data_IF_333360456067
#
_entry.id   IF_333360456067
#
_cell.length_a   1.000
_cell.length_b   1.000
_cell.length_c   1.000
_cell.angle_alpha   90.00
_cell.angle_beta   90.00
_cell.angle_gamma   90.00
#
_symmetry.space_group_name_H-M   'P 1'
#
loop_
_entity.id
_entity.type
_entity.pdbx_description
1 polymer ?
#
# COMPACT_ATOMS: atom_id res chain seq x y z
N UNK A 1 2.57 12.67 0.74
CA UNK A 1 3.56 11.83 1.63
C UNK A 1 4.35 11.05 0.59
N UNK A 2 5.37 10.81 0.90
CA UNK A 2 6.66 9.69 0.15
C UNK A 2 6.69 8.67 0.66
N UNK A 3 7.30 7.59 -0.48
CA UNK A 3 7.04 6.42 0.15
C UNK A 3 8.56 6.02 1.14
N UNK A 4 7.83 5.41 1.96
CA UNK A 4 9.09 5.02 3.28
C UNK A 4 10.14 4.01 2.62
N UNK A 5 11.19 4.31 3.11
CA UNK A 5 12.77 3.01 2.70
C UNK A 5 11.98 1.69 3.58
N UNK A 6 12.74 0.39 2.46
CA UNK A 6 12.83 -0.81 3.33
C UNK A 6 12.53 -1.21 4.57
N UNK A 7 13.67 -0.05 5.66
CA UNK A 7 14.23 -0.42 6.66
C UNK A 7 13.41 -0.01 7.66
N UNK A 8 12.15 1.53 7.11
CA UNK A 8 11.78 1.83 7.79
C UNK A 8 9.84 1.08 8.30
N UNK A 9 9.54 0.19 6.80
CA UNK A 9 8.78 -0.72 6.59
C UNK A 9 8.88 -1.98 7.79
N UNK A 10 10.10 -2.56 7.65
CA UNK A 10 10.60 -3.50 8.53
C UNK A 10 10.50 -3.23 10.07
N UNK A 11 10.62 -1.96 10.43
CA UNK A 11 11.12 -1.54 11.54
C UNK A 11 9.44 -1.70 12.24
N UNK A 12 8.48 -0.72 10.80
CA UNK A 12 6.99 -0.66 11.33
C UNK A 12 6.44 -1.90 11.86
N UNK A 13 6.53 -3.09 10.79
CA UNK A 13 6.21 -4.37 10.68
C UNK A 13 6.67 -5.59 12.42
N UNK A 14 8.32 -5.01 12.64
CA UNK A 14 8.28 -5.12 13.96
C UNK A 14 8.02 -4.70 15.00
N UNK A 15 8.17 -3.43 15.33
CA UNK A 15 7.16 -2.70 16.07
C UNK A 15 5.59 -2.91 16.57
N UNK A 16 4.92 -3.05 15.08
CA UNK A 16 3.52 -3.96 15.26
C UNK A 16 2.68 -5.12 16.22
N UNK A 17 4.22 -6.11 16.31
CA UNK A 17 3.91 -7.26 17.32
C UNK A 17 3.79 -7.19 18.21
N UNK A 18 4.49 -6.32 19.07
CA UNK A 18 4.51 -6.22 20.16
C UNK A 18 3.55 -4.90 20.72
N UNK A 19 2.74 -4.52 19.81
CA UNK A 19 1.31 -3.48 20.63
C UNK A 19 0.33 -4.54 20.86
N UNK A 20 -0.07 -4.13 22.27
CA UNK A 20 -1.14 -4.76 22.78
C UNK A 20 -2.71 -4.20 22.05
N UNK A 21 -3.49 -4.87 21.65
CA UNK A 21 -5.06 -4.38 21.38
C UNK A 21 -5.90 -3.68 22.47
N UNK A 22 -6.47 -2.53 21.93
CA UNK A 22 -6.98 -1.89 20.89
C UNK A 22 -5.81 -1.24 20.56
N UNK A 23 -5.53 -1.07 19.11
CA UNK A 23 -4.68 -0.02 18.30
C UNK A 23 -4.92 1.08 17.60
N UNK A 24 -5.11 2.34 18.49
CA UNK A 24 -5.41 3.04 17.33
C UNK A 24 -4.32 3.98 16.71
N UNK A 25 -4.71 3.95 15.46
CA UNK A 25 -3.93 4.53 14.24
C UNK A 25 -4.54 5.60 13.78
N UNK A 26 -3.42 7.09 13.67
CA UNK A 26 -4.18 8.27 13.21
C UNK A 26 -3.08 9.19 12.30
N UNK A 27 -3.46 9.80 11.42
CA UNK A 27 -2.93 11.17 11.28
C UNK A 27 -3.08 12.43 11.13
N UNK A 28 -2.96 13.68 10.41
CA UNK A 28 -3.76 15.00 10.75
C UNK A 28 -4.83 14.88 10.23
N UNK A 29 -4.93 13.92 8.72
CA UNK A 29 -6.21 13.75 8.15
C UNK A 29 -7.24 12.31 8.22
N UNK A 30 -6.48 11.35 8.96
CA UNK A 30 -7.59 10.04 9.25
C UNK A 30 -7.13 9.56 7.59
N UNK A 31 -7.22 9.78 6.53
CA UNK A 31 -6.59 8.70 5.45
C UNK A 31 -5.31 8.52 4.90
N UNK A 32 -4.76 9.15 4.59
CA UNK A 32 -3.31 8.44 4.17
C UNK A 32 -2.49 7.81 4.87
N UNK A 33 -1.89 8.25 6.10
CA UNK A 33 -0.79 7.67 6.44
C UNK A 33 -1.89 6.73 7.78
N UNK A 34 -2.77 6.82 7.85
CA UNK A 34 -4.23 5.67 8.41
C UNK A 34 -4.44 4.54 7.81
N UNK A 35 -4.39 4.50 6.44
CA UNK A 35 -4.96 3.55 5.72
C UNK A 35 -3.75 3.00 5.22
N UNK A 36 -2.82 3.26 5.10
CA UNK A 36 -1.40 2.56 5.00
C UNK A 36 -1.12 1.98 6.04
N UNK A 37 -1.14 2.35 7.24
CA UNK A 37 -0.46 1.76 8.94
C UNK A 37 -1.57 0.77 8.65
N UNK A 38 -3.00 0.55 8.66
CA UNK A 38 -3.98 -0.40 9.08
C UNK A 38 -4.02 -1.32 7.96
N UNK A 39 -3.45 -0.79 6.58
CA UNK A 39 -3.21 -2.15 6.02
C UNK A 39 -1.79 -3.01 6.51
N UNK A 40 -0.91 -2.28 6.53
CA UNK A 40 0.19 -2.73 7.28
C UNK A 40 0.32 -3.76 8.38
N UNK A 41 -1.13 -2.97 9.46
CA UNK A 41 -1.30 -4.00 10.54
C UNK A 41 -2.55 -5.15 10.22
N UNK A 42 -3.32 -5.03 9.39
CA UNK A 42 -3.56 -6.37 8.47
C UNK A 42 -2.80 -7.32 7.84
N UNK A 43 -1.80 -6.95 7.58
CA UNK A 43 -0.76 -8.16 6.52
C UNK A 43 0.02 -8.00 7.35
N UNK A 44 -0.19 -8.07 9.00
CA UNK A 44 1.51 -8.33 9.80
C UNK A 44 0.57 -9.60 10.65
N UNK A 45 -0.96 -9.04 11.31
CA UNK A 45 -1.80 -9.74 12.74
C UNK A 45 -2.19 -10.29 11.87
N UNK A 46 -3.14 -10.66 10.93
CA UNK A 46 -3.99 -11.37 9.51
C UNK A 46 -4.35 -11.40 8.76
N UNK A 47 -3.07 -12.29 8.46
CA UNK A 47 -2.42 -12.10 6.91
C UNK A 47 -3.44 -12.83 6.48
N UNK A 48 -4.81 -13.59 6.52
CA UNK A 48 -6.08 -14.05 6.10
C UNK A 48 -6.69 -13.46 5.67
N UNK A 49 -6.60 -11.54 5.94
CA UNK A 49 -7.22 -10.53 5.65
C UNK A 49 -6.83 -10.14 5.09
N UNK A 50 -5.85 -10.33 4.09
CA UNK A 50 -5.34 -9.93 2.94
C UNK A 50 -6.29 -8.53 2.25
N UNK A 51 -7.40 -9.05 1.78
CA UNK A 51 -8.12 -8.00 0.63
C UNK A 51 -9.10 -7.19 1.69
N UNK A 52 -9.14 -7.28 3.19
CA UNK A 52 -9.35 -6.25 4.10
C UNK A 52 -8.37 -5.34 4.24
N UNK A 53 -7.02 -5.76 3.98
CA UNK A 53 -6.00 -4.77 4.14
C UNK A 53 -6.13 -4.04 3.11
N UNK A 54 -6.12 -4.47 1.77
CA UNK A 54 -6.30 -3.53 0.64
C UNK A 54 -7.25 -2.50 0.70
N UNK A 55 -8.92 -2.92 0.78
CA UNK A 55 -9.79 -2.06 1.24
C UNK A 55 -9.03 -0.56 2.27
N UNK A 56 -7.76 -0.91 2.84
CA UNK A 56 -8.09 0.38 4.11
C UNK A 56 -7.70 1.72 3.03
N UNK A 57 -7.43 1.32 1.68
CA UNK A 57 -7.05 2.30 1.12
C UNK A 57 -8.38 2.59 -0.18
N UNK A 58 -9.34 2.77 0.18
CA UNK A 58 -10.98 3.38 -0.07
C UNK A 58 -11.52 4.22 0.20
N UNK A 59 -12.58 4.61 -0.92
CA UNK A 59 -13.51 5.72 -0.30
C UNK A 59 -14.14 5.60 0.97
N UNK A 60 -14.22 4.57 1.21
CA UNK A 60 -14.87 4.72 2.62
C UNK A 60 -14.22 4.95 3.98
N UNK A 61 -12.81 5.31 3.44
CA UNK A 61 -11.63 5.77 4.75
C UNK A 61 -11.21 7.39 3.72
N UNK A 62 -12.11 8.02 3.33
CA UNK A 62 -12.01 9.05 2.70
C UNK A 62 -10.33 9.26 1.31
N UNK A 63 -10.05 7.93 1.15
CA UNK A 63 -9.19 7.69 -0.03
C UNK A 63 -9.44 7.91 -1.25
N UNK A 64 -8.87 9.02 -2.24
CA UNK A 64 -9.44 9.55 -3.20
C UNK A 64 -7.67 9.32 -4.21
N UNK A 65 -7.44 7.36 -5.23
CA UNK A 65 -6.86 7.77 -5.83
C UNK A 65 -6.53 8.28 -6.74
N UNK A 66 -7.40 9.34 -7.34
CA UNK A 66 -7.28 10.33 -8.32
C UNK A 66 -6.69 11.36 -7.89
N UNK A 67 -6.62 11.91 -6.70
CA UNK A 67 -5.90 13.09 -5.93
C UNK A 67 -4.29 12.75 -5.57
N UNK A 68 -4.22 11.14 -5.60
CA UNK A 68 -2.75 10.89 -5.25
C UNK A 68 -2.11 10.57 -7.06
N UNK A 69 -2.83 10.31 -8.02
CA UNK A 69 -2.48 10.04 -9.25
C UNK A 69 -1.68 11.70 -9.94
N UNK A 70 -3.02 12.21 -9.80
CA UNK A 70 -2.39 13.42 -9.76
C UNK A 70 -1.31 14.57 -9.48
N UNK A 71 -1.35 13.77 -7.86
CA UNK A 71 -0.09 14.31 -7.51
C UNK A 71 1.24 14.22 -7.13
N UNK A 72 1.22 12.29 -8.17
CA UNK A 72 2.33 11.99 -8.13
C UNK A 72 2.65 12.73 -9.60
N UNK A 73 2.07 12.57 -10.52
CA UNK A 73 2.48 13.41 -12.05
C UNK A 73 2.59 14.60 -11.95
N UNK A 74 2.11 15.68 -10.94
CA UNK A 74 2.58 16.64 -10.73
C UNK A 74 4.54 17.19 -9.84
N UNK A 75 4.42 15.91 -8.64
CA UNK A 75 5.14 15.81 -8.33
C UNK A 75 6.20 15.28 -8.56
N UNK A 76 6.24 14.34 -9.61
CA UNK A 76 7.12 13.90 -10.83
C UNK A 76 7.93 12.30 -9.51
N UNK A 77 7.38 11.71 -8.85
CA UNK A 77 7.81 10.86 -8.07
C UNK A 77 6.05 10.15 -7.20
N UNK A 78 6.36 9.11 -7.19
CA UNK A 78 5.85 8.44 -6.15
C UNK A 78 5.19 8.68 -5.13
N UNK A 79 3.68 8.13 -4.89
CA UNK A 79 3.44 8.28 -3.01
C UNK A 79 2.72 6.99 -2.63
N UNK A 80 2.96 7.34 -1.06
CA UNK A 80 2.71 6.23 -0.28
C UNK A 80 2.19 4.73 -0.73
N UNK A 81 1.06 5.15 -1.38
CA UNK A 81 -0.01 4.31 -1.97
C UNK A 81 0.43 3.02 -2.69
N UNK A 82 1.51 3.92 -3.42
CA UNK A 82 1.71 2.69 -4.43
C UNK A 82 2.46 1.39 -3.81
N UNK A 83 3.18 1.32 -2.55
CA UNK A 83 3.80 0.16 -2.11
C UNK A 83 2.57 -0.99 -1.95
N UNK A 84 1.55 -0.45 -1.51
CA UNK A 84 0.53 -1.10 -1.48
C UNK A 84 0.24 -1.70 -2.59
N UNK A 85 -0.75 -1.04 -3.91
CA UNK A 85 -0.51 -1.25 -4.98
C UNK A 85 0.66 -2.28 -6.01
N UNK A 86 1.68 -2.07 -5.60
CA UNK A 86 1.96 -3.29 -5.74
C UNK A 86 2.36 -4.46 -5.26
N UNK A 87 2.39 -4.17 -3.92
CA UNK A 87 2.43 -5.68 -3.17
C UNK A 87 0.61 -6.35 -3.86
N UNK A 88 -0.44 -5.45 -3.98
CA UNK A 88 -1.46 -5.78 -4.86
C UNK A 88 -1.30 -6.89 -5.68
N UNK A 89 -0.46 -6.12 -6.53
CA UNK A 89 -0.01 -6.57 -7.98
C UNK A 89 0.74 -8.00 -8.46
N UNK A 90 1.64 -8.17 -6.81
CA UNK A 90 2.21 -9.56 -6.64
C UNK A 90 1.93 -10.58 -6.09
N UNK A 91 0.75 -9.90 -4.98
CA UNK A 91 0.13 -11.02 -3.83
C UNK A 91 -0.87 -11.89 -4.69
N UNK A 92 -1.41 -11.16 -6.25
CA UNK A 92 -2.43 -11.69 -6.82
C UNK A 92 -1.92 -12.65 -8.01
N UNK A 93 -0.62 -12.03 -8.59
CA UNK A 93 0.57 -12.74 -8.85
C UNK A 93 0.96 -14.49 -8.57
N UNK A 94 1.47 -14.45 -7.16
CA UNK A 94 2.73 -15.26 -6.35
C UNK A 94 1.80 -15.40 -5.17
N UNK A 95 0.65 -15.11 -4.59
CA UNK A 95 0.66 -15.33 -3.35
C UNK A 95 1.21 -15.23 -2.34
N UNK A 96 2.32 -14.34 -2.69
CA UNK A 96 3.41 -14.02 -1.56
C UNK A 96 2.72 -13.34 -0.50
N UNK A 97 3.45 -13.42 0.87
CA UNK A 97 3.22 -12.76 2.10
C UNK A 97 3.83 -11.24 2.21
N UNK A 98 3.14 -10.36 2.78
CA UNK A 98 3.57 -8.61 2.45
C UNK A 98 5.02 -8.96 3.36
N UNK A 99 5.16 -8.91 4.37
CA UNK A 99 6.63 -9.40 4.76
C UNK A 99 7.73 -9.95 4.07
N UNK A 100 7.54 -11.26 3.47
CA UNK A 100 8.28 -12.10 2.18
C UNK A 100 8.64 -11.26 1.20
N UNK A 101 7.84 -10.47 0.85
CA UNK A 101 7.86 -9.50 -0.66
C UNK A 101 8.36 -8.01 -0.17
N UNK A 102 8.52 -7.70 1.03
CA UNK A 102 9.14 -6.50 1.48
C UNK A 102 10.60 -6.85 2.09
N UNK A 103 10.60 -8.05 2.34
CA UNK A 103 12.48 -8.37 3.22
C UNK A 103 13.08 -8.92 1.30
N UNK A 104 12.27 -9.49 0.44
CA UNK A 104 12.41 -10.01 -1.07
C UNK A 104 13.55 -8.70 -1.37
N UNK A 105 14.53 -9.19 -2.51
CA UNK A 105 14.75 -8.09 -3.28
C UNK A 105 14.17 -7.50 -4.15
N UNK A 106 12.80 -7.61 -4.43
CA UNK A 106 11.85 -6.67 -5.19
C UNK A 106 11.71 -5.56 -4.94
N UNK A 107 11.37 -5.26 -3.35
CA UNK A 107 11.21 -3.86 -2.93
C UNK A 107 12.83 -2.97 -3.10
N UNK A 108 13.38 -3.28 -3.28
CA UNK A 108 14.82 -2.76 -3.15
C UNK A 108 15.09 -2.41 -4.98
N UNK A 109 14.27 -3.21 -5.32
CA UNK A 109 14.23 -3.30 -7.01
C UNK A 109 12.75 -2.14 -7.59
N UNK A 110 12.61 -2.07 -6.57
CA UNK A 110 10.66 -1.21 -6.99
C UNK A 110 11.26 -0.10 -6.97
N UNK A 111 12.22 0.51 -5.81
CA UNK A 111 12.48 1.75 -5.30
C UNK A 111 12.96 3.14 -7.08
N UNK A 112 14.07 2.40 -7.63
CA UNK A 112 14.31 2.50 -8.87
C UNK A 112 13.24 2.56 -10.07
N UNK A 113 12.23 2.26 -9.94
CA UNK A 113 11.38 1.97 -11.50
C UNK A 113 9.99 2.82 -11.01
N UNK A 114 9.87 3.21 -9.71
CA UNK A 114 8.64 3.34 -9.68
C UNK A 114 8.34 5.14 -9.58
N UNK A 115 9.69 5.62 -9.45
CA UNK A 115 10.17 7.08 -10.01
C UNK A 115 9.68 7.10 -11.59
N UNK A 116 10.04 6.32 -12.51
CA UNK A 116 10.17 6.34 -13.99
C UNK A 116 8.67 5.65 -14.45
N UNK A 117 7.91 4.99 -14.12
CA UNK A 117 6.66 3.99 -14.62
C UNK A 117 5.58 4.42 -13.61
N UNK A 118 4.48 5.87 -13.35
CA UNK A 118 3.93 6.04 -13.02
C UNK A 118 2.85 5.45 -13.37
N UNK A 119 1.96 4.88 -12.75
CA UNK A 119 0.89 3.94 -13.35
C UNK A 119 0.06 4.47 -14.25
N UNK A 120 0.07 3.87 -15.84
CA UNK A 120 -0.73 4.65 -16.96
C UNK A 120 -2.22 3.72 -16.43
N UNK A 121 -3.03 4.57 -15.94
CA UNK A 121 -4.52 4.34 -15.88
C UNK A 121 -5.44 3.75 -16.77
N UNK A 122 -5.13 2.63 -17.32
CA UNK A 122 -6.37 1.59 -17.92
C UNK A 122 -7.65 1.57 -17.87
N UNK A 123 -8.29 2.70 -18.24
CA UNK A 123 -9.73 2.30 -17.74
C UNK A 123 -10.34 1.69 -18.50
N UNK A 124 -10.41 0.43 -17.85
CA UNK A 124 -11.54 -0.70 -18.30
C UNK A 124 -12.15 -1.44 -17.82
N UNK A 125 -13.60 -0.61 -17.19
CA UNK A 125 -15.03 -0.74 -16.43
C UNK A 125 -15.92 -0.72 -18.18
N UNK A 126 -16.60 -2.14 -17.71
CA UNK A 126 -17.59 -2.46 -19.06
C UNK A 126 -16.33 -2.97 -20.25
N UNK A 127 -17.07 -3.79 -20.76
CA UNK A 127 -18.29 -4.83 -21.40
C UNK A 127 -18.00 -6.37 -21.94
N UNK A 128 -18.59 -7.49 -21.87
CA UNK A 128 -19.70 -7.72 -21.57
C UNK A 128 -19.79 -9.26 -20.69
N UNK A 129 -20.71 -9.70 -19.79
CA UNK A 129 -22.14 -9.98 -19.48
C UNK A 129 -21.86 -11.55 -20.71
N UNK A 130 -22.87 -12.59 -19.63
CA UNK A 130 -23.23 -13.67 -20.07
C UNK A 130 -22.06 -15.05 -21.06
#
# INVERSE_FOLDING_TARGET
SAIPSRETVLTILELMKDLEEPVLIHCKSGTHRTGFLSALWLFNQQPEQTELAFQQLSLKFGFVGLERWLKATFEQRPTLDAVIWEYQRFHQACGIRFREWVDSSYMARYYPIAMRDAPRITSRASTQAR
#
